data_IF_212979838559
#
_entry.id   IF_212979838559
#
_cell.length_a   1.000
_cell.length_b   1.000
_cell.length_c   1.000
_cell.angle_alpha   90.00
_cell.angle_beta   90.00
_cell.angle_gamma   90.00
#
_symmetry.space_group_name_H-M   'P 1'
#
loop_
_entity.id
_entity.type
_entity.pdbx_description
1 polymer ?
#
# COMPACT_ATOMS: atom_id res chain seq x y z
N UNK A 1 24.92 2.70 17.59
CA UNK A 1 24.02 1.88 16.44
C UNK A 1 23.70 0.80 16.23
N UNK A 2 23.10 0.03 16.01
CA UNK A 2 22.49 -1.68 15.75
C UNK A 2 23.25 -1.89 14.39
N UNK A 3 24.23 -2.05 13.94
CA UNK A 3 24.28 -2.38 12.99
C UNK A 3 23.85 -3.99 12.25
N UNK A 4 22.59 -3.19 11.80
CA UNK A 4 21.53 -4.41 10.58
C UNK A 4 22.16 -4.31 10.09
N UNK A 5 22.86 -5.42 9.40
CA UNK A 5 22.89 -5.84 8.11
C UNK A 5 22.18 -6.48 7.38
N UNK A 6 21.58 -5.66 6.79
CA UNK A 6 20.49 -6.07 6.10
C UNK A 6 21.33 -6.53 4.29
N UNK A 7 20.97 -7.53 3.73
CA UNK A 7 21.68 -8.13 2.18
C UNK A 7 20.69 -8.32 1.09
N UNK A 8 20.65 -7.99 -0.10
CA UNK A 8 20.02 -7.84 -1.10
C UNK A 8 19.94 -8.97 -2.08
N UNK A 9 18.76 -9.70 -1.64
CA UNK A 9 18.44 -10.86 -2.50
C UNK A 9 17.91 -11.94 -1.36
N UNK A 10 18.29 -11.19 0.04
CA UNK A 10 18.00 -12.19 1.37
C UNK A 10 17.01 -11.31 2.09
N UNK A 11 16.94 -10.24 2.64
CA UNK A 11 16.48 -9.38 3.74
C UNK A 11 15.40 -8.41 2.62
N UNK A 12 15.57 -7.78 1.71
CA UNK A 12 14.92 -7.18 0.14
C UNK A 12 15.86 -7.57 -0.99
N UNK A 13 15.33 -6.90 -2.33
CA UNK A 13 14.95 -6.93 -3.29
C UNK A 13 15.37 -6.11 -4.04
N UNK A 14 16.61 -5.32 -4.60
CA UNK A 14 16.79 -4.58 -5.69
C UNK A 14 15.96 -4.51 -6.94
N UNK A 15 14.92 -3.44 -7.29
CA UNK A 15 13.96 -3.80 -8.66
C UNK A 15 14.87 -4.00 -10.09
N UNK A 16 14.37 -4.75 -11.12
CA UNK A 16 15.44 -4.78 -11.87
C UNK A 16 14.73 -3.09 -12.89
N UNK A 17 14.20 -2.44 -12.69
CA UNK A 17 13.79 -1.29 -13.44
C UNK A 17 13.21 -0.70 -12.02
N UNK A 18 13.95 0.21 -11.76
CA UNK A 18 13.67 1.45 -11.07
C UNK A 18 12.58 2.34 -11.20
N UNK A 19 11.19 2.54 -10.25
CA UNK A 19 10.22 3.25 -10.95
C UNK A 19 10.33 4.59 -10.16
N UNK A 20 10.62 5.51 -11.00
CA UNK A 20 10.93 7.20 -10.76
C UNK A 20 9.84 7.62 -9.86
N UNK A 21 10.43 8.28 -8.54
CA UNK A 21 9.92 8.93 -7.55
C UNK A 21 9.18 10.41 -7.94
N UNK A 22 8.13 10.52 -7.91
CA UNK A 22 7.22 11.82 -8.18
C UNK A 22 8.23 12.96 -7.83
N UNK A 23 8.38 12.99 -6.67
CA UNK A 23 9.09 13.71 -5.91
C UNK A 23 10.45 13.33 -5.80
N UNK A 24 11.61 14.04 -5.83
CA UNK A 24 12.99 13.99 -5.43
C UNK A 24 13.56 14.08 -4.09
N UNK A 25 12.55 15.53 -3.94
CA UNK A 25 13.32 16.14 -2.30
C UNK A 25 12.87 15.43 -1.26
N UNK A 26 12.03 14.09 -1.54
CA UNK A 26 11.47 13.07 -0.57
C UNK A 26 11.82 11.41 -1.13
N UNK A 27 12.09 10.70 0.37
CA UNK A 27 11.90 9.46 -0.20
C UNK A 27 10.98 8.80 0.21
N UNK A 28 9.88 7.93 -1.44
CA UNK A 28 8.99 7.99 -1.04
C UNK A 28 8.39 6.32 -0.40
N UNK A 29 7.69 5.81 -0.02
CA UNK A 29 8.00 4.54 0.87
C UNK A 29 6.27 3.97 0.68
N UNK A 30 6.40 2.92 -0.17
CA UNK A 30 4.92 2.82 -0.59
C UNK A 30 4.80 1.00 0.02
N UNK A 31 3.56 1.20 0.42
CA UNK A 31 2.83 -0.13 1.10
C UNK A 31 2.15 -0.59 -0.58
N UNK A 32 2.72 -2.03 -0.44
CA UNK A 32 1.74 -2.76 -1.62
C UNK A 32 0.93 -3.36 -0.67
N UNK A 33 -0.43 -3.72 -0.92
CA UNK A 33 -1.51 -4.34 -0.03
C UNK A 33 -3.03 -5.15 -0.79
N UNK A 34 -3.36 -5.23 -0.10
CA UNK A 34 -4.90 -5.71 -0.62
C UNK A 34 -6.06 -5.28 0.66
N UNK A 35 -6.74 -5.27 0.58
CA UNK A 35 -8.12 -5.32 1.62
C UNK A 35 -8.65 -6.28 1.76
N UNK A 36 -8.12 -7.50 0.66
CA UNK A 36 -8.89 -8.82 0.79
C UNK A 36 -8.00 -9.80 1.29
N UNK A 37 -6.56 -9.26 1.89
CA UNK A 37 -5.48 -9.95 2.80
C UNK A 37 -5.19 -9.89 4.08
N UNK A 38 -5.34 -10.76 4.36
CA UNK A 38 -5.47 -11.37 6.37
C UNK A 38 -4.25 -10.82 6.75
N UNK A 39 -2.85 -10.85 5.75
CA UNK A 39 -1.72 -10.39 6.77
C UNK A 39 -1.68 -8.90 6.19
N UNK A 40 -2.08 -8.31 5.30
CA UNK A 40 -1.92 -6.95 5.63
C UNK A 40 -3.17 -5.89 6.39
N UNK A 41 -4.29 -6.78 6.74
CA UNK A 41 -4.98 -6.53 7.84
C UNK A 41 -4.26 -6.68 8.92
N UNK A 42 -3.42 -7.46 9.28
CA UNK A 42 -2.61 -7.26 10.90
C UNK A 42 -1.44 -6.71 10.51
N UNK A 43 -0.99 -6.26 9.74
CA UNK A 43 0.07 -5.37 9.55
C UNK A 43 0.08 -4.28 10.13
N UNK A 44 -1.56 -3.67 9.41
CA UNK A 44 -2.30 -2.21 9.72
C UNK A 44 -1.38 -1.56 11.10
N UNK A 45 -1.56 -2.67 12.03
CA UNK A 45 -0.98 -1.82 13.90
C UNK A 45 -0.19 -1.53 14.04
N UNK A 46 0.70 -2.18 13.31
CA UNK A 46 2.56 -1.84 13.59
C UNK A 46 2.70 -1.05 12.58
N UNK A 47 2.09 -1.08 11.20
CA UNK A 47 2.40 0.17 10.22
C UNK A 47 1.57 1.61 10.46
N UNK A 48 0.90 1.09 11.31
CA UNK A 48 0.33 2.39 11.55
C UNK A 48 1.33 3.22 12.67
N UNK A 49 0.94 2.51 13.89
CA UNK A 49 2.39 3.50 14.97
C UNK A 49 3.70 3.69 14.09
N UNK A 50 4.08 2.96 13.58
CA UNK A 50 5.66 2.99 12.71
C UNK A 50 5.76 4.59 11.83
N UNK A 51 4.39 4.77 11.25
CA UNK A 51 4.23 5.81 10.28
C UNK A 51 3.96 6.81 11.04
N UNK A 52 3.72 7.12 12.49
CA UNK A 52 3.51 8.26 13.19
C UNK A 52 4.98 8.79 13.53
N UNK A 53 5.91 7.95 13.51
CA UNK A 53 7.10 8.17 13.59
C UNK A 53 8.21 8.60 12.31
N UNK A 54 7.76 9.04 11.36
CA UNK A 54 8.75 9.54 9.90
C UNK A 54 9.19 10.55 10.41
N UNK A 55 10.06 10.66 9.73
CA UNK A 55 10.54 12.12 9.39
C UNK A 55 10.02 13.00 8.08
N UNK A 56 10.14 14.09 8.01
CA UNK A 56 9.41 14.80 7.17
C UNK A 56 9.86 14.68 5.35
N UNK A 57 11.43 14.09 5.95
CA UNK A 57 11.96 13.45 4.09
C UNK A 57 11.39 12.52 3.53
N UNK A 58 10.18 11.64 4.43
CA UNK A 58 9.64 10.28 3.68
C UNK A 58 8.17 10.58 3.44
N UNK A 59 7.96 10.02 2.62
CA UNK A 59 6.48 10.09 1.92
C UNK A 59 5.84 9.10 2.31
N UNK A 60 4.94 8.39 2.49
CA UNK A 60 3.69 7.44 2.92
C UNK A 60 2.92 7.40 1.95
N UNK A 61 2.98 6.06 1.17
CA UNK A 61 2.12 6.32 -0.02
C UNK A 61 1.46 4.61 0.27
N UNK A 62 0.68 4.15 -0.60
CA UNK A 62 -0.42 3.05 -0.94
C UNK A 62 -0.44 2.83 -2.24
N UNK A 63 -0.26 1.57 -2.56
CA UNK A 63 -0.65 0.99 -4.36
C UNK A 63 -1.38 -0.17 -3.49
N UNK A 64 -2.59 -0.63 -4.33
CA UNK A 64 -3.80 -1.95 -4.21
C UNK A 64 -3.40 -2.88 -4.98
N UNK A 65 -2.76 -3.78 -5.00
CA UNK A 65 -3.23 -5.01 -5.79
C UNK A 65 -3.69 -5.40 -6.20
N UNK A 66 -4.09 -5.90 -7.85
CA UNK A 66 -5.02 -6.03 -8.55
C UNK A 66 -4.51 -7.21 -8.94
N UNK A 67 -5.09 -8.52 -8.76
CA UNK A 67 -4.37 -10.05 -8.90
C UNK A 67 -5.78 -10.71 -9.61
N UNK A 68 -6.67 -10.33 -8.99
CA UNK A 68 -8.37 -11.00 -9.79
C UNK A 68 -9.44 -9.66 -9.44
N UNK A 69 -10.23 -10.04 -9.79
CA UNK A 69 -11.49 -8.91 -9.81
C UNK A 69 -12.21 -8.72 -8.10
N UNK A 70 -11.75 -9.76 -7.49
CA UNK A 70 -12.04 -9.44 -6.11
C UNK A 70 -11.12 -7.45 -5.61
N UNK A 71 -9.86 -8.07 -5.90
CA UNK A 71 -8.55 -7.24 -5.59
C UNK A 71 -9.05 -6.23 -6.62
N UNK A 72 -9.72 -6.43 -7.65
CA UNK A 72 -9.59 -5.05 -8.94
C UNK A 72 -10.42 -4.45 -7.66
N UNK A 73 -11.78 -4.71 -7.43
CA UNK A 73 -13.15 -4.14 -6.47
C UNK A 73 -12.51 -3.37 -5.77
N UNK A 74 -11.83 -4.00 -4.74
CA UNK A 74 -11.23 -3.21 -3.19
C UNK A 74 -10.25 -2.38 -4.07
N UNK A 75 -9.43 -2.33 -5.00
CA UNK A 75 -8.63 -1.43 -5.48
C UNK A 75 -9.10 0.17 -6.31
N UNK A 76 -10.35 -0.51 -6.85
CA UNK A 76 -11.48 0.66 -7.46
C UNK A 76 -12.18 0.96 -6.24
N UNK A 77 -12.50 0.44 -5.23
CA UNK A 77 -13.00 1.42 -3.44
C UNK A 77 -12.09 2.08 -3.27
N UNK A 78 -10.64 1.63 -3.05
CA UNK A 78 -9.81 2.55 -3.02
C UNK A 78 -9.31 3.81 -3.29
N UNK A 79 -9.53 3.65 -4.35
CA UNK A 79 -8.91 5.44 -5.37
C UNK A 79 -10.38 5.79 -4.91
N UNK A 80 -11.55 5.22 -4.97
CA UNK A 80 -12.65 5.76 -4.83
C UNK A 80 -12.91 6.82 -3.20
N UNK A 81 -12.42 6.24 -2.43
CA UNK A 81 -12.14 6.88 -1.50
C UNK A 81 -11.28 7.84 -1.49
N UNK A 82 -10.26 7.76 -2.04
CA UNK A 82 -8.93 8.52 -2.54
C UNK A 82 -9.76 9.84 -2.97
N UNK A 83 -10.47 9.57 -3.94
CA UNK A 83 -11.10 10.89 -4.85
C UNK A 83 -11.97 11.13 -4.22
N UNK A 84 -12.83 11.11 -3.00
CA UNK A 84 -13.84 11.82 -2.31
C UNK A 84 -13.23 12.45 -0.93
N UNK A 85 -12.35 12.32 -1.01
CA UNK A 85 -11.00 12.55 0.03
C UNK A 85 -11.61 12.52 1.52
N UNK A 86 -12.19 10.93 1.82
CA UNK A 86 -12.70 10.12 3.09
C UNK A 86 -11.53 9.18 3.15
N UNK A 87 -10.47 8.72 2.16
CA UNK A 87 -9.70 7.39 2.65
C UNK A 87 -9.48 7.40 4.53
N UNK A 88 -8.48 8.41 4.77
CA UNK A 88 -8.18 8.02 6.30
C UNK A 88 -8.95 7.67 6.83
N UNK A 89 -10.56 7.82 6.93
CA UNK A 89 -11.40 7.71 7.84
C UNK A 89 -11.89 6.32 6.83
N UNK A 90 -11.90 5.97 6.05
CA UNK A 90 -12.46 4.94 5.24
C UNK A 90 -12.00 3.50 5.50
N UNK A 91 -10.17 3.65 5.71
CA UNK A 91 -9.52 2.38 4.99
C UNK A 91 -9.65 1.90 6.74
N UNK A 92 -9.51 2.02 8.10
CA UNK A 92 -9.61 0.68 8.65
C UNK A 92 -11.02 0.70 8.71
N UNK A 93 -12.58 1.00 8.59
CA UNK A 93 -13.35 0.54 8.43
C UNK A 93 -13.61 -0.44 7.28
N UNK A 94 -13.17 -0.44 5.86
CA UNK A 94 -13.01 -1.48 4.98
C UNK A 94 -12.18 -2.76 5.26
N UNK A 95 -10.89 -2.15 5.64
CA UNK A 95 -10.11 -3.45 6.35
C UNK A 95 -11.27 -4.30 7.61
N UNK A 96 -11.87 -3.89 8.68
CA UNK A 96 -11.92 -4.40 9.00
C UNK A 96 -13.63 -5.07 8.61
N UNK A 97 -14.47 -4.37 8.03
CA UNK A 97 -15.70 -4.71 7.20
C UNK A 97 -15.34 -5.72 6.33
N UNK A 98 -14.25 -5.67 5.32
CA UNK A 98 -14.05 -6.52 4.20
C UNK A 98 -13.63 -8.09 5.23
N UNK A 99 -12.54 -8.11 6.10
CA UNK A 99 -12.38 -8.97 6.80
C UNK A 99 -13.05 -9.92 7.51
N UNK A 100 -13.93 -9.03 8.39
CA UNK A 100 -14.83 -9.54 8.96
C UNK A 100 -15.92 -10.69 8.41
N UNK A 101 -16.37 -10.34 7.04
CA UNK A 101 -17.13 -10.86 6.14
C UNK A 101 -16.24 -12.38 5.40
N UNK A 102 -14.86 -12.23 5.06
CA UNK A 102 -14.13 -12.90 4.45
C UNK A 102 -13.64 -14.32 5.50
N UNK A 103 -13.66 -13.55 6.72
CA UNK A 103 -13.68 -15.10 7.81
C UNK A 103 -14.73 -15.74 8.08
N UNK A 104 -16.13 -15.52 8.02
CA UNK A 104 -17.27 -16.02 8.26
C UNK A 104 -17.34 -16.72 6.70
N UNK A 105 -17.25 -15.87 5.60
CA UNK A 105 -17.37 -16.80 4.12
C UNK A 105 -16.35 -16.57 3.41
N UNK A 106 -15.14 -17.24 3.40
CA UNK A 106 -13.53 -17.61 2.51
C UNK A 106 -14.07 -17.60 1.07
N UNK A 107 -15.20 -17.10 0.41
CA UNK A 107 -16.12 -17.45 -0.93
C UNK A 107 -16.58 -16.23 -1.57
N UNK A 108 -17.20 -15.44 -0.13
CA UNK A 108 -18.09 -14.21 -0.62
C UNK A 108 -17.33 -13.45 -1.78
N UNK A 109 -18.62 -13.02 -2.45
CA UNK A 109 -17.77 -12.16 -3.64
C UNK A 109 -18.62 -10.97 -3.07
N UNK A 110 -18.06 -9.52 -3.32
CA UNK A 110 -18.45 -8.69 -3.04
C UNK A 110 -18.77 -7.51 -4.19
N UNK A 111 -19.90 -6.87 -4.01
CA UNK A 111 -20.38 -5.89 -5.03
C UNK A 111 -19.58 -4.12 -4.43
N UNK A 112 -20.11 -3.66 -5.93
CA UNK A 112 -19.88 -2.46 -5.65
C UNK A 112 -20.83 -1.31 -5.07
N UNK A 113 -22.22 -2.13 -4.99
CA UNK A 113 -23.14 -1.49 -4.10
C UNK A 113 -22.87 -2.01 -2.54
N UNK A 114 -22.42 -3.01 -2.38
CA UNK A 114 -21.96 -3.18 -1.06
C UNK A 114 -20.74 -2.28 -0.49
N UNK A 115 -20.17 -2.26 -1.24
CA UNK A 115 -18.62 -1.54 -0.94
C UNK A 115 -19.73 -0.09 -0.67
N UNK A 116 -20.48 0.71 -1.36
CA UNK A 116 -20.92 2.10 -1.31
C UNK A 116 -21.47 2.32 0.28
N UNK A 117 -21.75 0.79 0.58
CA UNK A 117 -22.51 0.84 2.36
C UNK A 117 -21.38 1.23 3.04
N UNK A 118 -20.30 0.70 2.94
CA UNK A 118 -19.29 1.52 4.34
C UNK A 118 -18.92 2.93 4.24
N UNK A 119 -19.85 3.74 3.32
CA UNK A 119 -19.32 5.09 3.39
C UNK A 119 -20.57 5.95 3.52
N UNK A 120 -21.55 5.78 3.99
CA UNK A 120 -23.12 5.93 4.50
C UNK A 120 -22.45 6.69 5.41
N UNK A 121 -22.43 5.87 6.73
CA UNK A 121 -21.84 6.87 7.98
C UNK A 121 -21.00 8.58 7.85
N UNK A 122 -20.46 8.05 6.68
CA UNK A 122 -19.47 9.32 6.69
C UNK A 122 -19.96 10.59 6.09
N UNK A 123 -21.07 10.28 5.50
CA UNK A 123 -22.61 11.11 4.77
C UNK A 123 -22.06 11.12 3.30
N UNK A 124 -21.23 9.87 3.06
CA UNK A 124 -21.11 9.98 1.30
C UNK A 124 -22.72 9.39 0.84
N UNK A 125 -23.31 9.93 0.36
CA UNK A 125 -24.16 9.21 -1.03
C UNK A 125 -23.89 8.12 -1.85
N UNK A 126 -25.19 6.57 -1.88
CA UNK A 126 -24.48 6.11 -2.86
C UNK A 126 -24.33 6.33 -4.20
N UNK A 127 -25.63 7.19 -4.54
CA UNK A 127 -25.47 7.88 -6.15
C UNK A 127 -23.75 8.74 -6.30
N UNK A 128 -23.58 8.93 -5.66
CA UNK A 128 -22.04 9.99 -5.30
C UNK A 128 -20.50 9.17 -5.29
N UNK A 129 -20.79 8.06 -4.10
CA UNK A 129 -20.27 6.59 -4.18
C UNK A 129 -20.12 6.36 -5.97
N UNK A 130 -21.53 5.79 -6.60
CA UNK A 130 -21.31 5.21 -7.79
C UNK A 130 -20.62 5.96 -8.79
N UNK A 131 -21.20 7.32 -8.43
CA UNK A 131 -20.54 8.49 -10.32
C UNK A 131 -19.28 7.98 -10.07
N UNK A 132 -18.67 8.47 -8.92
CA UNK A 132 -16.97 8.70 -8.76
C UNK A 132 -16.01 7.11 -8.97
N UNK A 133 -16.62 6.23 -8.20
CA UNK A 133 -16.01 4.83 -8.74
C UNK A 133 -16.61 4.19 -10.30
N UNK A 134 -17.02 4.74 -11.00
CA UNK A 134 -17.39 4.63 -11.99
C UNK A 134 -16.93 5.58 -13.10
N UNK A 135 -16.16 6.94 -12.15
CA UNK A 135 -15.37 7.65 -13.39
C UNK A 135 -14.25 7.46 -13.77
N UNK A 136 -13.85 8.19 -14.98
CA UNK A 136 -12.30 7.76 -15.85
C UNK A 136 -11.21 8.15 -14.42
N UNK A 137 -11.04 8.73 -13.75
CA UNK A 137 -9.85 9.43 -12.90
C UNK A 137 -9.57 8.05 -12.14
N UNK A 138 -10.88 7.31 -11.08
CA UNK A 138 -10.85 6.21 -10.62
C UNK A 138 -9.98 5.07 -11.30
N UNK A 139 -10.39 4.76 -12.67
CA UNK A 139 -9.89 3.86 -13.92
C UNK A 139 -8.75 4.05 -14.40
N UNK A 140 -8.51 5.31 -14.54
CA UNK A 140 -6.93 5.54 -14.88
C UNK A 140 -6.01 5.13 -13.30
N UNK A 141 -6.37 6.14 -12.18
CA UNK A 141 -5.68 5.47 -11.01
C UNK A 141 -5.72 3.85 -10.71
N UNK A 142 -6.50 2.81 -11.02
CA UNK A 142 -6.52 1.32 -11.17
C UNK A 142 -5.12 1.28 -11.69
N UNK A 143 -5.65 1.72 -13.38
CA UNK A 143 -4.54 1.16 -14.35
C UNK A 143 -2.93 1.69 -13.27
N UNK A 144 -2.84 2.57 -13.16
CA UNK A 144 -1.44 3.04 -12.73
C UNK A 144 -1.22 2.09 -11.72
N UNK A 145 -1.66 1.94 -10.43
CA UNK A 145 -1.80 0.51 -9.69
C UNK A 145 -1.43 -0.34 -10.36
N UNK A 146 -1.79 -1.22 -11.53
CA UNK A 146 -1.79 -2.29 -12.12
C UNK A 146 -0.56 -2.36 -12.65
N UNK A 147 -0.32 -1.06 -12.91
CA UNK A 147 1.10 -0.94 -14.15
C UNK A 147 2.58 -1.10 -12.94
N UNK A 148 1.95 -0.63 -11.38
CA UNK A 148 2.77 -0.53 -10.46
C UNK A 148 3.12 -1.68 -9.94
N UNK A 149 2.01 -2.07 -9.85
CA UNK A 149 2.69 -4.00 -9.37
C UNK A 149 3.22 -5.02 -9.70
N UNK A 150 3.09 -4.71 -11.49
CA UNK A 150 3.72 -5.53 -12.16
C UNK A 150 5.38 -4.69 -11.95
N UNK A 151 5.60 -3.79 -12.20
CA UNK A 151 7.26 -3.37 -11.81
C UNK A 151 7.25 -3.37 -10.37
N UNK A 152 6.75 -4.00 -9.78
CA UNK A 152 7.55 -4.04 -8.26
C UNK A 152 7.36 -5.65 -8.12
N UNK A 153 7.19 -6.53 -9.30
CA UNK A 153 7.87 -8.23 -8.93
C UNK A 153 7.41 -8.82 -7.93
N UNK A 154 6.26 -7.80 -7.07
CA UNK A 154 5.61 -8.71 -5.97
C UNK A 154 4.99 -9.76 -6.00
N UNK A 155 5.03 -10.99 -5.27
CA UNK A 155 4.41 -11.98 -5.47
C UNK A 155 3.38 -12.36 -4.28
N UNK A 156 3.20 -11.47 -3.52
CA UNK A 156 2.60 -11.12 -2.31
C UNK A 156 2.75 -10.21 -1.53
N UNK A 157 1.48 -9.75 -1.20
CA UNK A 157 1.25 -8.66 -0.03
C UNK A 157 1.21 -8.95 1.26
N UNK A 158 1.71 -8.39 2.38
CA UNK A 158 1.88 -7.12 2.30
C UNK A 158 3.39 -6.75 1.63
N UNK A 159 3.70 -5.65 1.18
CA UNK A 159 4.92 -5.85 0.86
C UNK A 159 5.53 -4.06 0.36
N UNK A 160 6.44 -3.97 1.33
CA UNK A 160 6.98 -2.35 1.16
C UNK A 160 7.99 -1.88 -0.31
N UNK A 161 8.17 -1.15 -0.79
CA UNK A 161 8.58 -0.70 -1.64
C UNK A 161 9.29 1.12 -1.49
N UNK A 162 10.51 0.91 -1.34
CA UNK A 162 11.01 2.07 -0.96
C UNK A 162 11.71 2.95 -1.97
N UNK A 163 11.71 3.63 -2.33
CA UNK A 163 11.90 4.90 -3.04
C UNK A 163 11.85 4.09 -4.98
N UNK A 164 10.66 3.69 -4.95
CA UNK A 164 10.86 2.81 -6.42
C UNK A 164 11.72 1.74 -6.69
N UNK A 165 12.86 1.44 -5.86
CA UNK A 165 14.01 1.11 -6.21
C UNK A 165 14.13 -0.76 -5.14
N UNK A 166 13.45 -0.51 -4.01
CA UNK A 166 14.12 -1.76 -3.29
C UNK A 166 12.52 -2.16 -3.25
N UNK A 167 12.18 -3.66 -2.99
CA UNK A 167 10.83 -3.92 -2.09
C UNK A 167 11.73 -5.43 -1.09
N UNK A 168 11.04 -5.37 -0.08
CA UNK A 168 10.70 -6.18 1.02
C UNK A 168 9.27 -6.88 1.42
N UNK A 169 9.40 -7.95 1.79
CA UNK A 169 8.09 -8.43 2.23
C UNK A 169 8.73 -8.94 3.89
N UNK A 170 7.53 -9.50 4.64
CA UNK A 170 7.48 -9.74 5.73
C UNK A 170 8.38 -11.33 5.71
N UNK A 171 7.94 -11.98 4.47
CA UNK A 171 9.20 -13.37 4.47
C UNK A 171 10.36 -13.40 4.38
N UNK A 172 10.65 -12.03 3.39
CA UNK A 172 12.33 -11.90 3.10
C UNK A 172 13.19 -11.12 4.57
N UNK A 173 11.96 -10.08 5.24
CA UNK A 173 12.36 -9.73 6.29
C UNK A 173 12.44 -10.36 7.91
N UNK A 174 11.70 -11.79 7.55
CA UNK A 174 11.51 -12.79 8.48
C UNK A 174 10.20 -12.27 9.48
N UNK A 175 9.44 -11.46 9.46
CA UNK A 175 8.45 -10.93 10.16
C UNK A 175 8.01 -9.60 9.46
N UNK A 176 6.69 -8.98 9.36
CA UNK A 176 6.27 -7.97 9.46
C UNK A 176 6.47 -6.56 10.75
N UNK A 177 7.28 -6.89 11.45
CA UNK A 177 7.87 -6.23 12.20
C UNK A 177 9.20 -5.75 11.87
N UNK A 178 9.74 -6.82 11.72
CA UNK A 178 11.48 -6.92 10.93
C UNK A 178 11.62 -5.94 9.66
N UNK A 179 10.09 -6.42 8.46
CA UNK A 179 10.18 -5.32 7.42
C UNK A 179 10.28 -4.05 7.34
N UNK A 180 9.34 -3.85 8.57
CA UNK A 180 9.71 -2.22 8.91
C UNK A 180 11.24 -1.94 9.01
N UNK A 181 11.87 -2.62 10.01
CA UNK A 181 13.48 -2.39 10.47
C UNK A 181 14.36 -2.30 9.26
N UNK A 182 13.74 -3.48 8.31
CA UNK A 182 14.65 -3.45 6.88
C UNK A 182 14.10 -2.21 6.09
N UNK A 183 12.56 -1.40 5.96
CA UNK A 183 12.20 -0.52 5.57
C UNK A 183 13.26 0.95 6.16
N UNK A 184 13.22 1.00 7.49
CA UNK A 184 13.84 1.92 7.97
C UNK A 184 15.94 1.81 7.38
N UNK A 185 15.98 0.60 7.04
CA UNK A 185 17.42 0.53 7.04
C UNK A 185 17.80 1.21 5.41
N UNK A 186 16.73 0.91 4.62
CA UNK A 186 16.58 1.05 2.73
C UNK A 186 16.55 2.88 2.97
N UNK A 187 15.56 3.34 3.89
CA UNK A 187 15.36 5.11 3.93
C UNK A 187 16.65 5.30 4.36
N UNK A 188 17.63 4.86 5.27
CA UNK A 188 18.90 5.27 5.82
C UNK A 188 19.65 5.23 3.79
N UNK A 189 19.83 4.15 3.36
CA UNK A 189 20.66 3.87 2.01
C UNK A 189 20.42 5.26 1.08
N UNK A 190 18.81 5.75 1.19
CA UNK A 190 18.55 6.57 0.37
C UNK A 190 18.93 7.99 0.16
N UNK A 191 19.19 8.19 2.11
CA UNK A 191 19.70 9.35 2.52
C UNK A 191 20.66 9.26 2.21
N UNK A 192 21.63 8.49 2.28
CA UNK A 192 23.17 8.51 2.19
C UNK A 192 23.71 8.45 0.59
N UNK A 193 22.78 7.87 -0.26
CA UNK A 193 22.80 8.03 -1.75
C UNK A 193 22.62 9.60 -2.17
N UNK A 194 21.76 10.31 -1.50
CA UNK A 194 21.23 11.40 -2.33
C UNK A 194 22.55 12.56 -1.44
N UNK A 195 22.60 12.31 -0.20
CA UNK A 195 23.99 13.59 0.22
C UNK A 195 24.93 13.13 -0.57
N UNK A 196 25.28 12.02 -0.87
CA UNK A 196 26.54 11.57 -1.77
C UNK A 196 26.65 12.53 -3.09
N UNK A 197 25.12 12.12 -3.89
CA UNK A 197 24.91 13.13 -4.95
C UNK A 197 24.89 14.63 -5.12
N UNK A 198 24.66 15.21 -3.81
CA UNK A 198 24.97 16.18 -3.88
C UNK A 198 26.03 17.41 -3.31
N UNK A 199 27.23 16.98 -3.84
CA UNK A 199 27.97 16.98 -3.29
C UNK A 199 29.18 17.09 -4.43
#
# INVERSE_FOLDING_TARGET
AQDFNYEDGVHYATLEIPIANKNKDSIEVTEYFSYGCPACYQFEGVLSAWKMGLADDVEFNRTPAIWNDAYRLFAETYYTAYSLNVLEQIHPVLFSGIQNQLRRNPRYIFSPKEMSMFFVDLGVDPIDFARVFNSFGVRTLVQKAEARGEAYGATGVPAIIVNGKYRTTGRMAGSNGEMLLVTDYLIQMEREANHAASQ
#
